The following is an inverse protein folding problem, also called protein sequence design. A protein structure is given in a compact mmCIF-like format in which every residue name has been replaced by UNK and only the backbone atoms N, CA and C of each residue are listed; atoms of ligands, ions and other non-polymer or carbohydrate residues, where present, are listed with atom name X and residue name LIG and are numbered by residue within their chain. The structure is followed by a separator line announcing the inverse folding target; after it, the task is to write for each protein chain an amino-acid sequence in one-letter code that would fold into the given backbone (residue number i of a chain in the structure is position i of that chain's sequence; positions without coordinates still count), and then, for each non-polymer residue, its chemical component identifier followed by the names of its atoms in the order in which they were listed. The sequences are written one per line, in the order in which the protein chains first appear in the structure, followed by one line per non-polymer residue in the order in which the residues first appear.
data_IF_068069177713
#
_entry.id   IF_068069177713
#
_cell.length_a   1.000
_cell.length_b   1.000
_cell.length_c   1.000
_cell.angle_alpha   90.00
_cell.angle_beta   90.00
_cell.angle_gamma   90.00
#
_symmetry.space_group_name_H-M   'P 1'
#
loop_
_entity.id
_entity.type
_entity.pdbx_description
1 polymer ?
#
# COMPACT_ATOMS: atom_id res chain seq x y z
N UNK A 1 31.16 -58.39 -9.81
CA UNK A 1 29.88 -58.02 -9.06
C UNK A 1 30.07 -56.62 -8.73
N UNK A 2 28.86 -56.06 -9.24
CA UNK A 2 29.19 -54.66 -8.66
C UNK A 2 27.99 -54.83 -7.69
N UNK A 3 28.64 -53.74 -6.70
CA UNK A 3 28.29 -53.83 -5.33
C UNK A 3 26.82 -53.00 -5.36
N UNK A 4 26.16 -53.49 -4.03
CA UNK A 4 24.37 -53.34 -4.02
C UNK A 4 24.31 -51.78 -3.68
N UNK A 5 25.51 -51.46 -2.99
CA UNK A 5 25.04 -49.91 -2.64
C UNK A 5 25.57 -48.53 -3.42
N UNK A 6 25.81 -49.24 -5.02
CA UNK A 6 25.51 -48.13 -6.18
C UNK A 6 24.12 -48.15 -6.83
N UNK A 7 23.15 -48.97 -6.07
CA UNK A 7 21.76 -48.59 -7.17
C UNK A 7 20.57 -48.20 -5.86
N UNK A 8 21.01 -47.48 -4.66
CA UNK A 8 20.46 -47.28 -3.68
C UNK A 8 20.41 -45.67 -3.49
N UNK A 9 21.85 -45.35 -4.17
CA UNK A 9 21.91 -43.88 -4.49
C UNK A 9 21.38 -43.12 -5.52
N UNK A 10 20.79 -44.11 -6.77
CA UNK A 10 20.10 -43.81 -8.16
C UNK A 10 19.12 -43.58 -7.74
N UNK A 11 18.28 -44.43 -6.77
CA UNK A 11 16.66 -44.33 -6.49
C UNK A 11 16.41 -43.50 -5.54
N UNK A 12 17.52 -42.33 -4.56
CA UNK A 12 16.81 -41.38 -4.03
C UNK A 12 16.79 -40.16 -4.45
N UNK A 13 17.35 -39.91 -6.12
CA UNK A 13 17.82 -38.51 -7.12
C UNK A 13 16.78 -38.49 -7.81
N UNK A 14 15.60 -39.40 -7.75
CA UNK A 14 14.35 -39.21 -8.59
C UNK A 14 13.04 -38.85 -8.23
N UNK A 15 13.03 -38.34 -6.52
CA UNK A 15 12.03 -38.06 -5.96
C UNK A 15 12.38 -36.65 -5.82
N UNK A 16 12.59 -35.51 -6.50
CA UNK A 16 11.81 -34.32 -6.62
C UNK A 16 10.41 -34.47 -6.95
N UNK A 17 9.65 -34.76 -5.88
CA UNK A 17 8.60 -34.50 -5.87
C UNK A 17 8.19 -33.07 -6.01
N UNK A 18 7.93 -32.49 -7.15
CA UNK A 18 7.01 -30.95 -7.35
C UNK A 18 6.36 -31.22 -5.76
N UNK A 19 6.48 -30.87 -4.47
CA UNK A 19 5.42 -31.13 -3.51
C UNK A 19 3.97 -30.24 -4.15
N UNK A 20 3.18 -30.55 -4.35
CA UNK A 20 2.05 -30.32 -4.99
C UNK A 20 1.78 -29.52 -3.34
N UNK A 21 1.81 -28.36 -2.29
CA UNK A 21 1.43 -27.74 -1.95
C UNK A 21 -0.22 -27.36 -2.31
N UNK A 22 -0.95 -27.67 -1.47
CA UNK A 22 -2.31 -27.24 -1.58
C UNK A 22 -2.70 -26.49 -0.46
N UNK A 23 -1.95 -25.26 -0.15
CA UNK A 23 -2.28 -24.46 1.07
C UNK A 23 -3.35 -23.87 0.86
N UNK A 24 -4.19 -23.90 2.06
CA UNK A 24 -5.61 -23.24 2.52
C UNK A 24 -5.18 -21.83 2.11
N UNK A 25 -5.63 -20.96 0.99
CA UNK A 25 -5.91 -19.63 0.84
C UNK A 25 -6.61 -19.58 1.69
N UNK A 26 -7.91 -19.68 2.39
CA UNK A 26 -8.69 -19.09 3.07
C UNK A 26 -8.52 -18.55 4.08
N UNK A 27 -7.97 -19.98 5.01
CA UNK A 27 -7.46 -19.85 6.34
C UNK A 27 -6.25 -18.32 5.83
N UNK A 28 -5.24 -18.41 5.19
CA UNK A 28 -4.58 -17.64 4.85
C UNK A 28 -4.81 -16.24 4.99
N UNK A 29 -6.05 -15.79 3.76
CA UNK A 29 -7.12 -14.62 3.65
C UNK A 29 -7.05 -13.82 5.05
N UNK A 30 -7.69 -15.12 6.09
CA UNK A 30 -8.42 -15.01 7.35
C UNK A 30 -7.45 -14.20 8.29
N UNK A 31 -6.65 -15.00 8.34
CA UNK A 31 -4.76 -14.83 8.89
C UNK A 31 -4.13 -13.01 8.30
N UNK A 32 -4.19 -12.91 7.48
CA UNK A 32 -3.91 -11.99 6.72
C UNK A 32 -4.65 -10.64 6.93
N UNK A 33 -5.70 -10.70 7.18
CA UNK A 33 -6.97 -9.90 7.38
C UNK A 33 -7.07 -9.47 9.25
N UNK A 34 -6.91 -10.68 10.19
CA UNK A 34 -6.39 -10.48 11.34
C UNK A 34 -5.16 -9.66 11.58
N UNK A 35 -4.20 -10.01 11.06
CA UNK A 35 -2.86 -9.33 10.98
C UNK A 35 -3.10 -7.66 11.30
N UNK A 36 -4.06 -7.04 10.60
CA UNK A 36 -4.23 -5.60 10.46
C UNK A 36 -4.88 -5.16 12.07
N UNK A 37 -5.33 -6.11 12.91
CA UNK A 37 -6.05 -5.95 13.80
C UNK A 37 -5.34 -5.97 15.11
N UNK A 38 -4.01 -6.79 14.74
CA UNK A 38 -2.43 -6.25 15.70
C UNK A 38 -2.04 -5.14 15.25
N UNK A 39 -2.43 -4.46 14.14
CA UNK A 39 -1.97 -3.09 14.06
C UNK A 39 -2.29 -2.08 14.70
N UNK A 40 -3.51 -2.05 14.62
CA UNK A 40 -4.06 -1.20 15.11
C UNK A 40 -3.61 0.20 16.00
N UNK A 41 -3.84 1.43 15.67
CA UNK A 41 -3.49 2.45 16.84
C UNK A 41 -4.96 3.26 17.08
N UNK A 42 -5.01 4.01 18.20
CA UNK A 42 -6.36 4.82 18.99
C UNK A 42 -7.04 3.79 19.51
N UNK A 43 -8.14 4.27 19.78
CA UNK A 43 -9.20 3.33 21.03
C UNK A 43 -10.00 1.86 20.78
N UNK A 44 -9.02 1.24 20.27
CA UNK A 44 -9.50 -0.40 20.07
C UNK A 44 -10.84 -0.87 19.97
N UNK A 45 -11.72 -1.68 18.94
CA UNK A 45 -13.48 -1.51 19.30
C UNK A 45 -13.04 -3.00 20.43
N UNK A 46 -14.25 -2.67 21.51
CA UNK A 46 -14.41 -4.00 22.09
C UNK A 46 -15.26 -5.42 21.73
N UNK A 47 -15.41 -5.72 20.10
CA UNK A 47 -15.26 -6.71 19.28
C UNK A 47 -14.14 -6.94 18.31
N UNK A 48 -12.85 -6.54 19.09
CA UNK A 48 -11.80 -7.32 18.28
C UNK A 48 -11.65 -8.59 18.45
N UNK A 49 -10.99 -8.87 17.70
CA UNK A 49 -10.66 -10.82 18.35
C UNK A 49 -9.27 -10.80 18.64
N UNK A 50 -8.23 -10.36 18.59
CA UNK A 50 -6.89 -10.09 19.38
C UNK A 50 -7.06 -9.62 20.74
N UNK A 51 -6.68 -9.95 21.57
CA UNK A 51 -6.97 -9.87 22.97
C UNK A 51 -5.62 -8.98 23.59
N UNK A 52 -4.82 -9.72 23.16
CA UNK A 52 -3.45 -9.21 23.56
C UNK A 52 -3.11 -7.44 22.94
N UNK A 53 -3.39 -6.85 22.55
CA UNK A 53 -4.00 -6.02 21.98
C UNK A 53 -4.91 -4.66 22.40
N UNK A 54 -4.34 -3.77 23.34
CA UNK A 54 -5.46 -2.58 23.95
C UNK A 54 -5.41 -1.01 23.19
N UNK A 55 -5.75 -0.41 23.83
CA UNK A 55 -6.08 0.76 23.55
C UNK A 55 -4.56 1.73 23.55
N UNK A 56 -3.75 2.28 22.43
CA UNK A 56 -2.83 2.96 22.54
C UNK A 56 -2.58 4.33 21.87
N UNK A 57 -1.84 5.35 21.34
CA UNK A 57 -1.45 6.61 21.08
C UNK A 57 -2.89 7.63 21.57
N UNK A 58 -3.12 7.61 22.40
CA UNK A 58 -5.03 8.12 22.65
C UNK A 58 -4.58 9.44 22.62
N UNK A 59 -3.40 10.06 22.61
CA UNK A 59 -2.91 11.60 22.28
C UNK A 59 -2.57 11.75 21.16
N UNK A 60 -2.37 10.98 20.22
CA UNK A 60 -1.73 11.44 18.84
C UNK A 60 -2.57 12.78 17.95
N UNK A 61 -1.87 13.50 17.52
CA UNK A 61 -2.17 14.80 16.97
C UNK A 61 -2.55 15.98 17.91
N UNK A 62 -2.43 15.97 19.46
CA UNK A 62 -2.50 16.81 20.50
C UNK A 62 -2.08 17.82 20.32
N UNK A 63 -0.60 18.05 19.88
CA UNK A 63 0.65 18.64 19.76
C UNK A 63 0.21 19.50 18.72
N UNK A 64 -0.49 19.30 18.20
CA UNK A 64 -1.17 20.14 16.61
C UNK A 64 -2.81 20.61 17.04
N UNK A 65 -3.00 20.08 18.08
CA UNK A 65 -4.67 20.75 18.18
C UNK A 65 -5.64 20.02 17.54
N UNK A 66 -4.97 18.72 17.18
CA UNK A 66 -6.03 17.71 15.93
C UNK A 66 -6.24 16.53 17.09
N UNK A 67 -6.96 15.69 16.33
CA UNK A 67 -7.10 14.14 16.67
C UNK A 67 -6.78 13.64 15.53
N UNK A 68 -5.31 12.90 15.51
CA UNK A 68 -4.54 11.67 14.30
C UNK A 68 -4.57 10.60 14.97
N UNK A 69 -5.67 10.31 16.13
CA UNK A 69 -5.50 8.86 16.59
C UNK A 69 -6.63 7.88 15.64
N UNK A 70 -6.02 6.84 15.83
CA UNK A 70 -6.43 5.92 14.92
C UNK A 70 -5.46 5.61 14.31
N UNK A 71 -5.66 4.67 12.78
CA UNK A 71 -4.95 4.14 11.76
C UNK A 71 -3.77 2.82 12.15
N UNK A 72 -2.85 2.91 11.48
CA UNK A 72 -1.88 1.43 11.71
C UNK A 72 -0.56 2.02 11.85
N UNK A 73 -0.62 0.58 13.24
CA UNK A 73 1.41 0.66 13.09
C UNK A 73 2.03 0.29 12.12
N UNK A 74 2.77 0.95 11.49
CA UNK A 74 3.68 0.48 10.19
C UNK A 74 4.25 -1.02 10.22
N UNK A 75 5.32 -1.09 11.30
CA UNK A 75 5.61 -3.00 11.09
C UNK A 75 5.78 -3.29 12.51
N UNK A 76 6.63 -3.63 13.22
CA UNK A 76 6.95 -3.60 14.30
C UNK A 76 7.39 -2.58 15.18
N UNK A 77 7.36 -1.31 14.67
CA UNK A 77 7.74 -0.11 15.36
C UNK A 77 6.06 0.33 16.02
N UNK A 78 5.90 1.80 16.84
CA UNK A 78 4.64 2.38 17.08
C UNK A 78 4.83 3.50 16.19
N UNK A 79 5.43 3.85 14.72
CA UNK A 79 5.19 4.98 14.16
C UNK A 79 4.24 4.81 13.14
N UNK A 80 3.42 5.75 12.73
CA UNK A 80 2.53 5.81 11.63
C UNK A 80 3.30 6.71 10.84
N UNK A 81 3.48 5.66 9.10
CA UNK A 81 4.11 6.67 8.34
C UNK A 81 2.76 6.40 7.65
N UNK A 82 2.51 7.34 6.73
CA UNK A 82 1.20 7.56 6.11
C UNK A 82 1.28 6.66 4.99
N UNK A 83 2.75 7.37 4.40
CA UNK A 83 3.18 6.87 2.68
C UNK A 83 2.61 5.42 2.57
N UNK A 84 3.39 4.72 3.29
CA UNK A 84 3.36 2.89 3.21
C UNK A 84 1.57 2.90 3.60
N UNK A 85 1.12 3.19 4.64
CA UNK A 85 -0.07 3.22 4.97
C UNK A 85 -1.39 3.29 3.95
N UNK A 86 -0.69 4.54 3.21
CA UNK A 86 -2.05 4.88 1.89
C UNK A 86 -1.62 3.35 1.35
N UNK A 87 -0.76 3.60 0.80
CA UNK A 87 0.01 2.73 -0.32
C UNK A 87 -1.41 0.83 0.21
N UNK A 88 -0.81 0.28 1.29
CA UNK A 88 -1.64 -0.79 1.67
C UNK A 88 -3.18 -0.88 1.55
N UNK A 89 -3.91 0.34 1.93
CA UNK A 89 -5.19 1.07 2.20
C UNK A 89 -5.71 0.92 0.21
N UNK A 90 -4.81 1.40 -0.60
CA UNK A 90 -5.61 1.66 -1.54
C UNK A 90 -5.05 -0.31 -2.38
N UNK A 91 -4.30 -0.89 -2.01
CA UNK A 91 -4.02 -2.58 -2.05
C UNK A 91 -5.19 -3.26 -1.86
N UNK A 92 -5.12 -3.12 -0.30
CA UNK A 92 -6.26 -3.93 0.48
C UNK A 92 -7.53 -3.47 -0.25
N UNK A 93 -7.89 -2.16 -0.99
CA UNK A 93 -9.08 -1.88 -1.64
C UNK A 93 -9.28 -2.19 -3.36
N UNK A 94 -8.24 -2.78 -3.57
CA UNK A 94 -7.62 -3.31 -5.10
C UNK A 94 -8.40 -4.40 -4.98
N UNK A 95 -7.98 -5.06 -3.82
CA UNK A 95 -7.97 -6.63 -4.16
C UNK A 95 -9.60 -6.63 -3.97
N UNK A 96 -10.47 -6.18 -2.81
CA UNK A 96 -11.41 -6.25 -2.34
C UNK A 96 -12.52 -6.04 -3.99
N UNK A 97 -11.71 -4.87 -4.49
CA UNK A 97 -12.66 -4.67 -5.94
C UNK A 97 -12.83 -5.77 -6.78
N UNK A 98 -11.49 -6.32 -7.14
CA UNK A 98 -10.93 -7.38 -8.37
C UNK A 98 -12.03 -8.51 -7.53
N UNK A 99 -11.23 -9.36 -6.21
CA UNK A 99 -12.16 -10.35 -5.89
C UNK A 99 -12.57 -10.30 -4.73
N UNK A 100 -13.24 -9.65 -4.44
CA UNK A 100 -14.94 -9.44 -3.05
C UNK A 100 -15.52 -10.42 -3.37
N UNK A 101 -15.74 -10.92 -4.98
CA UNK A 101 -17.05 -11.98 -4.71
C UNK A 101 -16.57 -13.06 -4.30
N UNK A 102 -15.20 -13.43 -4.09
CA UNK A 102 -14.39 -14.94 -4.37
C UNK A 102 -13.70 -14.94 -2.34
N UNK A 103 -14.04 -14.08 -1.90
CA UNK A 103 -13.63 -13.37 -0.46
C UNK A 103 -14.71 -14.20 0.42
N UNK A 104 -15.99 -14.18 0.11
CA UNK A 104 -16.81 -15.20 0.90
C UNK A 104 -17.09 -14.05 2.19
N UNK A 105 -17.11 -14.59 3.51
CA UNK A 105 -17.73 -13.79 4.77
C UNK A 105 -16.21 -12.82 5.10
N UNK A 106 -15.06 -13.27 4.59
CA UNK A 106 -13.61 -11.96 4.60
C UNK A 106 -13.69 -10.47 3.91
N UNK A 107 -14.53 -10.90 2.70
CA UNK A 107 -14.88 -9.35 2.14
C UNK A 107 -15.95 -8.10 3.36
N UNK A 108 -16.10 -9.06 4.14
CA UNK A 108 -16.59 -8.03 5.63
C UNK A 108 -15.27 -7.38 6.50
N UNK A 109 -14.75 -8.55 6.64
CA UNK A 109 -13.00 -8.22 7.22
C UNK A 109 -12.55 -7.40 6.78
N UNK A 110 -12.08 -7.40 5.45
CA UNK A 110 -11.41 -6.70 4.48
C UNK A 110 -11.84 -4.94 4.60
N UNK A 111 -13.49 -5.06 4.36
CA UNK A 111 -14.37 -3.54 4.70
C UNK A 111 -13.84 -2.77 5.87
N UNK A 112 -13.56 -4.01 7.12
CA UNK A 112 -13.19 -3.55 8.23
C UNK A 112 -11.80 -2.67 8.45
N UNK A 113 -10.85 -3.35 7.76
CA UNK A 113 -9.25 -3.30 7.63
C UNK A 113 -9.65 -1.78 6.75
N UNK A 114 -9.95 -1.79 5.94
CA UNK A 114 -10.15 -0.04 5.14
C UNK A 114 -10.94 0.57 5.43
N UNK A 115 -11.79 0.11 6.43
CA UNK A 115 -12.53 1.29 7.01
C UNK A 115 -11.54 1.97 8.21
N UNK A 116 -10.66 1.31 8.71
CA UNK A 116 -9.92 1.89 9.98
C UNK A 116 -8.59 2.95 9.32
N UNK A 117 -8.03 2.07 7.78
CA UNK A 117 -6.85 3.30 7.71
C UNK A 117 -7.95 4.67 7.47
N UNK A 118 -9.00 4.41 6.62
CA UNK A 118 -9.77 5.49 5.84
C UNK A 118 -10.38 6.52 7.11
N UNK A 119 -10.75 5.87 7.77
CA UNK A 119 -11.09 6.92 8.96
C UNK A 119 -10.22 8.07 9.40
N UNK A 120 -8.86 7.07 9.60
CA UNK A 120 -7.73 8.32 10.27
C UNK A 120 -6.97 8.79 9.11
N UNK A 121 -6.96 8.20 7.57
CA UNK A 121 -6.46 9.03 6.80
C UNK A 121 -7.42 10.18 6.26
N UNK A 122 -8.56 10.52 6.56
CA UNK A 122 -9.70 11.53 6.34
C UNK A 122 -9.65 12.58 7.73
N UNK A 123 -9.15 11.77 9.17
CA UNK A 123 -8.83 12.84 10.29
C UNK A 123 -7.48 13.72 9.65
N UNK A 124 -6.34 12.73 8.97
CA UNK A 124 -5.39 13.68 8.24
C UNK A 124 -5.74 14.35 7.28
N UNK A 125 -6.59 14.49 6.39
CA UNK A 125 -6.62 15.17 5.25
C UNK A 125 -7.16 16.09 5.90
N UNK A 126 -8.48 16.16 6.48
CA UNK A 126 -9.21 17.14 7.08
C UNK A 126 -9.19 17.90 8.00
N UNK A 127 -8.33 17.81 9.22
CA UNK A 127 -8.60 18.24 10.25
C UNK A 127 -7.83 19.86 10.15
N UNK A 128 -7.31 20.49 9.30
CA UNK A 128 -6.10 21.42 9.18
C UNK A 128 -6.34 21.96 7.42
N UNK A 129 -7.04 22.84 6.94
CA UNK A 129 -7.34 23.22 5.73
C UNK A 129 -5.76 23.74 5.07
N UNK A 130 -5.32 23.30 4.18
CA UNK A 130 -3.87 23.35 3.26
C UNK A 130 -2.77 22.81 3.97
N UNK A 131 -3.34 21.30 4.57
CA UNK A 131 -1.94 20.67 5.93
C UNK A 131 -2.78 19.44 5.49
N UNK A 132 -1.83 18.34 5.12
CA UNK A 132 -2.46 17.23 4.89
C UNK A 132 -0.66 16.53 6.04
N UNK A 133 -1.71 15.38 7.17
CA UNK A 133 -0.64 15.47 8.37
C UNK A 133 -0.51 13.70 7.60
N UNK A 134 0.86 13.52 7.37
CA UNK A 134 1.83 11.87 7.04
C UNK A 134 2.52 11.52 7.93
N UNK A 135 2.30 11.61 9.64
CA UNK A 135 2.76 10.79 9.79
C UNK A 135 2.72 11.31 11.17
N UNK A 136 2.80 10.15 12.80
CA UNK A 136 2.82 10.52 14.05
C UNK A 136 3.95 9.23 14.49
N UNK A 137 4.38 10.53 15.04
CA UNK A 137 5.83 9.26 16.24
C UNK A 137 7.00 10.11 15.60
N UNK A 138 8.15 10.30 16.46
CA UNK A 138 9.52 10.46 16.01
C UNK A 138 10.14 8.70 16.02
N UNK A 139 10.37 8.28 14.68
CA UNK A 139 10.55 7.31 14.51
C UNK A 139 12.09 7.17 14.72
N UNK A 140 12.95 8.21 15.37
CA UNK A 140 14.00 7.36 16.15
C UNK A 140 13.91 7.06 17.09
N UNK A 141 13.62 7.94 18.23
CA UNK A 141 13.04 7.87 19.79
C UNK A 141 12.28 6.61 19.72
N UNK A 142 11.40 5.88 18.87
CA UNK A 142 10.39 4.84 18.87
C UNK A 142 11.17 3.67 18.77
N UNK A 143 12.22 3.76 17.81
CA UNK A 143 13.23 2.24 17.74
C UNK A 143 14.40 2.23 18.30
N UNK A 144 14.57 3.12 19.61
CA UNK A 144 15.59 3.05 20.47
C UNK A 144 14.86 2.22 21.67
N UNK A 145 13.74 1.95 21.87
CA UNK A 145 13.10 1.80 22.49
C UNK A 145 12.28 0.44 22.20
N UNK A 146 11.83 -0.93 23.14
CA UNK A 146 11.55 -2.24 23.00
C UNK A 146 9.96 -2.43 23.50
N UNK A 147 9.41 -1.53 23.14
CA UNK A 147 7.93 -1.30 24.19
C UNK A 147 6.74 -1.68 23.43
N UNK A 148 5.77 -2.17 24.05
CA UNK A 148 4.17 -2.49 24.04
C UNK A 148 3.71 -0.95 23.34
N UNK A 149 3.07 -0.60 22.49
CA UNK A 149 2.26 0.37 21.99
C UNK A 149 1.07 1.22 23.27
N UNK A 150 0.45 0.07 24.11
CA UNK A 150 -0.08 0.76 25.08
C UNK A 150 0.72 1.28 26.54
N UNK A 151 2.27 1.01 26.45
CA UNK A 151 2.79 1.64 27.04
C UNK A 151 3.78 2.94 27.09
N UNK A 152 3.60 3.04 25.95
CA UNK A 152 4.70 3.92 24.79
C UNK A 152 4.62 5.35 25.75
N UNK A 153 5.94 5.70 26.19
CA UNK A 153 6.43 7.41 26.45
C UNK A 153 7.17 8.07 25.25
N UNK A 154 7.66 7.22 24.56
CA UNK A 154 8.20 8.04 23.52
C UNK A 154 7.79 9.12 22.43
N UNK A 155 7.95 10.16 22.14
CA UNK A 155 7.56 11.32 21.61
C UNK A 155 6.62 11.06 20.48
N UNK A 156 5.32 11.62 20.53
CA UNK A 156 4.21 11.27 19.35
C UNK A 156 4.31 12.68 18.42
N UNK A 157 5.56 12.92 18.03
CA UNK A 157 5.54 14.03 17.13
C UNK A 157 4.66 13.94 15.81
N UNK A 158 4.36 15.22 15.72
CA UNK A 158 3.29 15.15 14.25
C UNK A 158 4.17 15.74 12.98
N UNK A 159 3.81 15.10 11.80
CA UNK A 159 4.37 15.79 10.76
C UNK A 159 3.14 15.47 9.44
N UNK A 160 3.57 16.84 8.95
CA UNK A 160 2.63 17.17 7.82
C UNK A 160 2.97 17.92 6.47
N UNK A 161 2.61 18.08 5.34
CA UNK A 161 2.81 18.55 4.36
C UNK A 161 1.87 19.95 3.88
N UNK A 162 2.63 20.89 3.14
CA UNK A 162 1.66 22.07 2.89
C UNK A 162 2.05 22.60 1.56
N UNK A 163 1.49 23.65 1.10
CA UNK A 163 2.07 24.52 -0.11
C UNK A 163 3.47 24.96 0.07
N UNK A 164 4.22 25.47 0.64
CA UNK A 164 5.44 25.63 1.33
C UNK A 164 6.69 24.45 1.70
N UNK A 165 6.02 23.27 2.51
CA UNK A 165 6.49 21.98 2.02
C UNK A 165 5.39 21.17 1.49
N UNK A 166 6.30 20.59 -0.02
CA UNK A 166 4.83 20.06 -0.36
C UNK A 166 5.32 18.71 -0.20
N UNK A 167 4.40 17.55 -0.60
CA UNK A 167 4.36 16.18 -0.57
C UNK A 167 3.55 15.91 -1.52
N UNK A 168 3.70 15.75 -2.83
CA UNK A 168 3.11 15.37 -4.25
C UNK A 168 2.51 13.45 -3.97
N UNK A 169 3.75 13.17 -3.49
CA UNK A 169 3.82 11.63 -3.58
C UNK A 169 2.98 10.80 -2.33
N UNK A 170 2.97 10.87 -1.31
CA UNK A 170 1.94 10.75 -0.13
C UNK A 170 0.92 11.04 -0.28
N UNK A 171 0.69 12.88 -0.86
CA UNK A 171 -1.19 13.10 -0.77
C UNK A 171 -1.28 12.39 -2.34
N UNK A 172 -0.85 12.27 -3.03
CA UNK A 172 -1.38 11.45 -4.01
C UNK A 172 -1.64 9.73 -4.23
N UNK A 173 -0.92 9.52 -2.96
CA UNK A 173 -0.98 7.89 -2.48
C UNK A 173 -1.94 8.36 -1.53
N UNK A 174 -2.39 9.23 -0.98
CA UNK A 174 -3.58 9.24 -0.11
C UNK A 174 -4.83 9.42 -0.52
N UNK A 175 -4.70 10.37 -1.48
CA UNK A 175 -5.86 10.22 -2.34
C UNK A 175 -6.34 9.06 -3.66
N UNK A 176 -5.02 8.38 -3.65
CA UNK A 176 -5.46 6.65 -4.54
C UNK A 176 -6.22 5.75 -3.58
N UNK A 177 -6.09 6.08 -2.24
CA UNK A 177 -6.14 4.90 -0.90
C UNK A 177 -7.84 5.38 -0.78
N UNK A 178 -8.20 6.77 -0.53
CA UNK A 178 -9.53 7.40 -0.38
C UNK A 178 -10.30 7.21 -1.51
N UNK A 179 -9.61 7.36 -3.10
CA UNK A 179 -10.46 6.67 -4.46
C UNK A 179 -10.84 5.79 -4.31
N UNK A 180 -10.24 4.64 -4.37
CA UNK A 180 -10.28 2.97 -4.14
C UNK A 180 -11.47 2.77 -3.43
N UNK A 181 -11.00 3.12 -2.32
CA UNK A 181 -11.77 2.65 -1.05
C UNK A 181 -13.17 3.25 -0.83
N UNK A 182 -13.79 3.87 -1.34
CA UNK A 182 -14.61 5.18 -1.60
C UNK A 182 -15.42 4.27 -2.78
N UNK A 183 -15.20 3.29 -3.88
CA UNK A 183 -15.94 2.58 -4.65
C UNK A 183 -15.73 1.36 -3.85
N UNK A 184 -15.17 0.92 -2.97
CA UNK A 184 -15.42 -0.56 -2.44
C UNK A 184 -16.77 -0.34 -1.18
N UNK A 185 -16.74 1.11 -0.42
CA UNK A 185 -17.90 1.27 0.02
C UNK A 185 -19.11 1.82 -0.65
N UNK A 186 -19.17 1.91 -1.85
CA UNK A 186 -20.12 2.86 -2.71
C UNK A 186 -21.55 2.01 -2.82
N UNK A 187 -21.83 0.77 -2.55
CA UNK A 187 -23.30 0.00 -2.08
C UNK A 187 -23.30 0.27 -0.65
N UNK A 188 -22.63 -0.15 -0.13
CA UNK A 188 -22.83 -0.57 1.45
C UNK A 188 -22.63 0.50 2.46
N UNK A 189 -22.06 1.37 2.17
CA UNK A 189 -21.98 3.14 2.78
C UNK A 189 -21.58 3.96 1.42
N UNK A 190 -22.78 4.64 1.33
CA UNK A 190 -23.03 5.21 0.20
C UNK A 190 -22.42 6.65 0.48
N UNK A 191 -22.83 6.85 2.04
CA UNK A 191 -22.38 8.56 2.74
C UNK A 191 -21.03 8.74 2.95
N UNK A 192 -20.84 6.98 3.22
CA UNK A 192 -18.92 7.27 3.78
C UNK A 192 -18.27 7.47 2.39
N UNK A 193 -18.31 6.68 1.49
CA UNK A 193 -17.74 6.48 -0.32
C UNK A 193 -18.23 7.72 -0.63
N UNK A 194 -18.74 8.95 -0.84
CA UNK A 194 -18.90 10.44 -1.25
C UNK A 194 -17.97 11.04 -0.21
N UNK A 195 -18.00 10.90 1.16
CA UNK A 195 -16.77 11.58 1.92
C UNK A 195 -15.53 11.27 1.16
N UNK A 196 -15.07 10.17 1.38
CA UNK A 196 -13.62 9.15 0.99
C UNK A 196 -13.57 10.14 -0.49
N UNK A 197 -14.38 9.65 -1.72
CA UNK A 197 -14.20 10.26 -3.14
C UNK A 197 -14.16 12.15 -2.84
N UNK A 198 -15.05 12.70 -2.33
CA UNK A 198 -14.73 14.26 -1.86
C UNK A 198 -13.42 14.34 -1.24
N UNK A 199 -12.69 13.79 -0.17
CA UNK A 199 -11.87 14.01 0.48
C UNK A 199 -10.32 13.55 -0.58
N UNK A 200 -10.52 12.76 -1.27
CA UNK A 200 -9.77 12.12 -2.32
C UNK A 200 -9.25 13.04 -3.43
N UNK A 201 -10.49 13.72 -3.76
CA UNK A 201 -10.00 15.23 -4.95
C UNK A 201 -9.58 16.24 -4.76
N UNK A 202 -9.87 16.42 -3.19
CA UNK A 202 -8.97 17.61 -2.49
C UNK A 202 -7.28 17.32 -1.88
N UNK A 203 -7.51 16.14 -1.84
CA UNK A 203 -6.27 15.80 -1.69
C UNK A 203 -5.11 15.59 -3.00
N UNK A 204 -6.10 15.16 -3.90
CA UNK A 204 -5.09 15.31 -5.30
C UNK A 204 -4.99 16.11 -5.82
N UNK A 205 -6.36 17.41 -5.47
CA UNK A 205 -5.53 18.84 -6.14
C UNK A 205 -4.76 19.57 -5.66
N UNK A 206 -4.42 19.15 -4.11
CA UNK A 206 -3.47 19.81 -3.31
C UNK A 206 -2.08 19.05 -3.96
N UNK A 207 -1.84 17.44 -4.67
CA UNK A 207 -0.90 17.00 -5.04
C UNK A 207 -0.31 17.36 -6.60
N UNK A 208 -1.43 17.53 -6.97
CA UNK A 208 -1.14 18.14 -8.71
C UNK A 208 -0.53 19.56 -8.41
N UNK A 209 -1.02 20.53 -7.78
CA UNK A 209 -0.85 21.93 -7.42
C UNK A 209 0.55 22.08 -7.18
N UNK A 210 0.42 21.32 -5.92
CA UNK A 210 2.06 21.68 -5.00
C UNK A 210 2.87 20.52 -5.23
N UNK A 211 4.02 20.52 -5.96
CA UNK A 211 4.69 19.67 -6.56
C UNK A 211 6.17 19.62 -5.54
N UNK A 212 6.50 17.87 -5.10
CA UNK A 212 7.76 17.77 -4.57
C UNK A 212 7.31 16.70 -3.87
N UNK A 213 8.52 16.13 -3.71
CA UNK A 213 8.31 14.57 -2.94
C UNK A 213 8.46 15.32 -1.76
N UNK A 214 7.39 14.71 -0.72
CA UNK A 214 7.54 15.10 0.78
C UNK A 214 8.81 14.69 1.54
N UNK A 215 9.87 13.53 1.35
CA UNK A 215 10.85 13.89 1.93
C UNK A 215 11.74 15.20 1.59
N UNK A 216 11.74 15.62 0.71
CA UNK A 216 12.55 16.67 0.60
C UNK A 216 12.38 17.53 1.82
N UNK A 217 11.29 18.10 2.36
CA UNK A 217 11.35 18.96 3.54
C UNK A 217 11.42 17.84 4.85
N UNK A 218 10.52 16.59 4.51
CA UNK A 218 10.61 15.92 6.15
C UNK A 218 11.85 14.69 5.75
N UNK A 219 13.11 15.43 5.44
CA UNK A 219 13.83 14.11 5.74
C UNK A 219 14.38 13.53 6.81
N UNK A 220 14.70 14.73 7.47
CA UNK A 220 15.40 14.43 9.36
C UNK A 220 14.60 12.89 9.78
N UNK A 221 12.69 13.40 9.53
CA UNK A 221 11.72 12.03 9.83
C UNK A 221 11.68 11.23 9.39
N UNK A 222 11.59 11.19 7.97
CA UNK A 222 11.24 9.89 7.11
C UNK A 222 12.19 9.19 6.76
N UNK A 223 13.47 9.62 6.55
CA UNK A 223 14.58 8.77 6.19
C UNK A 223 14.82 8.65 6.73
N UNK A 224 16.39 7.42 7.29
CA UNK A 224 16.17 6.26 5.61
C UNK A 224 15.02 5.24 5.87
N UNK A 225 13.89 5.56 6.66
CA UNK A 225 12.67 4.85 6.31
C UNK A 225 11.70 4.18 5.10
N UNK A 226 11.06 5.66 5.16
CA UNK A 226 10.38 5.71 3.87
C UNK A 226 10.79 6.72 3.15
N UNK A 227 11.88 6.83 2.33
CA UNK A 227 12.61 8.41 1.78
C UNK A 227 11.33 7.89 0.61
N UNK A 228 10.90 8.77 -0.56
CA UNK A 228 10.55 9.33 -1.66
C UNK A 228 11.71 9.03 -2.40
N UNK A 229 12.28 7.76 -3.15
CA UNK A 229 13.04 7.23 -3.93
C UNK A 229 12.63 7.33 -5.88
N UNK A 230 11.76 6.89 -5.79
CA UNK A 230 10.98 7.15 -7.20
C UNK A 230 10.38 8.20 -7.60
N UNK A 231 10.57 9.71 -6.79
CA UNK A 231 9.98 10.68 -6.80
C UNK A 231 8.35 11.06 -5.91
N UNK A 232 7.75 11.68 -7.08
CA UNK A 232 6.26 11.67 -6.83
C UNK A 232 5.06 11.32 -8.60
N UNK A 233 6.03 10.90 -9.23
CA UNK A 233 5.46 11.20 -10.33
C UNK A 233 4.70 9.89 -11.11
N UNK A 234 5.00 8.64 -11.18
CA UNK A 234 4.15 7.26 -10.57
C UNK A 234 2.79 7.68 -9.44
N UNK A 235 2.95 8.48 -8.44
CA UNK A 235 1.85 8.43 -7.32
C UNK A 235 1.02 9.78 -7.95
N UNK A 236 1.05 10.49 -8.56
CA UNK A 236 0.39 11.50 -9.31
C UNK A 236 -0.15 10.61 -10.73
N UNK A 237 0.08 9.92 -10.94
CA UNK A 237 0.12 8.61 -12.41
C UNK A 237 -1.10 8.08 -11.92
N UNK A 238 -0.96 6.96 -10.58
CA UNK A 238 -1.31 6.08 -9.87
C UNK A 238 -2.81 6.94 -9.19
N UNK A 239 -2.79 7.93 -8.64
CA UNK A 239 -4.07 8.61 -7.51
C UNK A 239 -4.67 8.94 -9.43
N UNK A 240 -4.68 9.72 -10.34
CA UNK A 240 -5.27 9.95 -11.25
C UNK A 240 -5.70 8.67 -11.84
N UNK A 241 -5.16 7.56 -11.70
CA UNK A 241 -5.60 6.59 -12.60
C UNK A 241 -7.18 5.88 -11.22
N UNK A 242 -6.84 5.82 -10.13
CA UNK A 242 -7.50 5.59 -9.17
C UNK A 242 -8.84 6.50 -9.26
N UNK A 243 -8.79 7.79 -9.22
CA UNK A 243 -9.87 8.75 -9.40
C UNK A 243 -10.55 8.84 -11.30
N UNK A 244 -9.47 8.65 -11.55
CA UNK A 244 -10.10 7.89 -13.15
C UNK A 244 -11.15 7.01 -13.35
N UNK A 245 -10.86 5.49 -12.30
CA UNK A 245 -11.92 4.76 -12.18
C UNK A 245 -12.45 4.84 -11.38
N UNK A 246 -12.57 5.62 -10.46
CA UNK A 246 -13.69 5.80 -9.47
C UNK A 246 -14.99 7.15 -9.70
N UNK A 247 -14.87 7.89 -10.96
CA UNK A 247 -15.61 8.89 -11.46
C UNK A 247 -15.59 9.11 -12.75
N UNK A 248 -15.01 8.09 -13.70
CA UNK A 248 -15.13 8.34 -15.04
C UNK A 248 -14.33 10.08 -15.60
N UNK A 249 -13.93 10.66 -14.67
CA UNK A 249 -13.93 12.20 -15.08
C UNK A 249 -13.00 12.37 -16.26
N UNK A 250 -12.92 12.66 -17.01
CA UNK A 250 -12.04 13.77 -18.51
C UNK A 250 -10.88 14.18 -18.02
N UNK A 251 -11.08 15.19 -16.64
CA UNK A 251 -9.75 15.97 -16.23
C UNK A 251 -9.04 14.54 -15.59
N UNK A 252 -9.21 13.33 -15.36
CA UNK A 252 -8.20 12.64 -14.74
C UNK A 252 -7.33 12.15 -15.98
N UNK A 253 -8.26 11.63 -16.91
CA UNK A 253 -7.96 11.18 -18.26
C UNK A 253 -6.55 12.23 -18.68
N UNK A 254 -7.33 13.36 -19.12
CA UNK A 254 -6.08 14.50 -19.45
C UNK A 254 -4.99 14.64 -18.80
N UNK A 255 -5.11 14.67 -17.79
CA UNK A 255 -3.97 14.43 -15.96
C UNK A 255 -2.45 13.38 -17.11
N UNK A 256 -3.89 11.77 -17.26
CA UNK A 256 -2.72 11.05 -17.08
C UNK A 256 -1.93 10.77 -18.26
N UNK A 257 -2.60 11.14 -19.68
CA UNK A 257 -2.12 11.37 -20.68
C UNK A 257 -0.62 12.86 -20.66
N UNK A 258 -0.85 13.36 -19.67
CA UNK A 258 -0.36 15.08 -20.21
C UNK A 258 1.24 14.25 -18.80
N UNK A 259 1.22 13.66 -18.24
CA UNK A 259 2.35 12.80 -17.17
C UNK A 259 2.95 11.90 -18.12
N UNK A 260 2.35 11.65 -19.34
CA UNK A 260 2.69 10.47 -19.96
C UNK A 260 2.55 8.81 -20.16
N UNK A 261 3.92 8.23 -20.78
CA UNK A 261 3.78 6.87 -20.01
C UNK A 261 5.15 6.36 -20.96
N UNK A 262 5.49 5.14 -20.29
CA UNK A 262 6.76 4.35 -21.17
C UNK A 262 7.65 4.37 -19.83
N UNK A 263 7.75 4.32 -18.67
CA UNK A 263 8.83 4.35 -17.79
C UNK A 263 8.88 2.41 -17.88
N UNK A 264 9.85 1.97 -17.49
CA UNK A 264 9.82 0.63 -17.60
C UNK A 264 10.18 0.16 -16.34
N UNK A 265 8.87 0.13 -15.16
CA UNK A 265 9.35 -0.19 -13.76
C UNK A 265 10.29 -1.58 -14.02
N UNK A 266 10.40 -1.88 -13.00
CA UNK A 266 11.24 -3.50 -12.35
C UNK A 266 10.29 -4.05 -11.04
N UNK A 267 9.86 -3.01 -10.62
CA UNK A 267 8.89 -3.02 -9.18
C UNK A 267 7.87 -2.23 -9.28
N UNK A 268 6.83 -3.01 -8.24
CA UNK A 268 5.94 -2.30 -7.82
C UNK A 268 5.66 -2.48 -6.05
N UNK A 269 5.96 -1.05 -5.31
CA UNK A 269 6.13 -1.13 -3.91
C UNK A 269 5.34 0.00 -3.39
N UNK A 270 5.48 0.42 -1.90
CA UNK A 270 4.65 1.50 -1.33
C UNK A 270 5.76 3.25 -1.88
N UNK A 271 6.67 2.92 -3.12
CA UNK A 271 7.74 4.05 -3.30
C UNK A 271 7.37 4.02 -4.80
N UNK A 272 7.74 2.78 -5.64
CA UNK A 272 6.80 3.05 -7.20
C UNK A 272 6.22 2.43 -7.68
N UNK A 273 4.96 3.31 -8.32
CA UNK A 273 3.31 2.61 -8.54
C UNK A 273 3.18 2.31 -10.16
N UNK A 274 4.22 2.92 -11.14
CA UNK A 274 4.22 2.70 -12.45
C UNK A 274 3.39 1.32 -13.00
N UNK A 275 4.16 0.11 -12.16
CA UNK A 275 3.93 -0.94 -12.52
C UNK A 275 2.18 -0.90 -12.08
N UNK A 276 1.74 -0.75 -10.79
CA UNK A 276 0.40 -0.88 -10.73
C UNK A 276 -0.67 -0.19 -11.66
N UNK A 277 0.05 1.35 -11.77
CA UNK A 277 -0.87 2.22 -12.03
C UNK A 277 -1.00 1.61 -14.04
N UNK A 278 -0.06 0.98 -14.79
CA UNK A 278 -0.40 0.76 -16.03
C UNK A 278 -1.02 -0.42 -15.94
N UNK A 279 -1.19 -1.76 -14.93
CA UNK A 279 -1.96 -2.67 -14.93
C UNK A 279 -3.71 -2.30 -14.68
N UNK A 280 -3.74 -1.03 -13.78
CA UNK A 280 -5.28 -0.68 -13.74
C UNK A 280 -5.48 0.11 -15.03
N UNK A 281 -4.56 0.88 -15.95
CA UNK A 281 -5.23 1.64 -16.68
C UNK A 281 -5.35 0.90 -17.76
N UNK A 282 -4.16 -0.47 -18.07
CA UNK A 282 -4.99 -1.23 -19.48
C UNK A 282 -6.04 -1.82 -19.44
N UNK A 283 -6.48 -1.78 -18.17
CA UNK A 283 -8.15 -2.49 -17.86
C UNK A 283 -8.94 -1.46 -19.10
N UNK A 284 -8.99 -0.39 -19.57
CA UNK A 284 -9.57 0.31 -20.24
C UNK A 284 -9.66 -0.37 -21.59
N UNK A 285 -8.07 -0.51 -22.27
CA UNK A 285 -8.12 -1.26 -23.80
C UNK A 285 -8.53 -2.55 -23.99
N UNK A 286 -8.29 -3.52 -22.51
CA UNK A 286 -8.42 -5.17 -22.50
C UNK A 286 -10.31 -5.14 -22.73
N UNK A 287 -10.63 -4.56 -21.66
CA UNK A 287 -12.37 -4.53 -21.60
C UNK A 287 -13.29 -3.85 -22.11
N UNK A 288 -12.83 -2.85 -22.29
CA UNK A 288 -13.97 -1.35 -22.93
C UNK A 288 -13.48 -1.13 -24.50
N UNK A 289 -11.52 -1.82 -25.07
CA UNK A 289 -11.28 -1.24 -26.30
C UNK A 289 -11.33 -0.03 -26.67
N UNK A 290 -10.86 0.86 -25.35
CA UNK A 290 -10.46 1.90 -25.51
C UNK A 290 -9.28 2.05 -25.91
N UNK A 291 -8.39 2.39 -27.58
CA UNK A 291 -7.11 2.85 -28.01
C UNK A 291 -6.32 3.53 -27.07
N UNK A 292 -7.37 4.44 -26.61
CA UNK A 292 -6.09 5.70 -25.98
C UNK A 292 -5.25 5.33 -24.97
N UNK A 293 -5.61 4.08 -24.38
CA UNK A 293 -4.62 3.17 -23.22
C UNK A 293 -3.66 2.29 -23.35
N UNK A 294 -4.08 2.07 -24.79
CA UNK A 294 -3.09 0.78 -25.38
C UNK A 294 -1.83 0.67 -24.76
N UNK A 295 -0.81 2.08 -24.96
CA UNK A 295 0.04 2.44 -24.37
C UNK A 295 0.39 1.64 -22.84
N UNK A 296 -0.42 1.90 -22.20
CA UNK A 296 -0.36 1.60 -20.40
C UNK A 296 -0.85 -0.02 -20.72
N UNK A 297 -1.59 -0.97 -21.29
CA UNK A 297 -1.77 -2.35 -21.87
C UNK A 297 -0.39 -2.69 -22.11
N UNK A 298 0.65 -2.33 -23.54
CA UNK A 298 1.89 -2.46 -23.41
C UNK A 298 3.19 -2.09 -22.38
N UNK A 299 2.86 -1.02 -21.71
CA UNK A 299 3.72 -1.46 -20.61
C UNK A 299 3.53 -2.77 -19.51
N UNK A 300 2.07 -2.71 -19.22
CA UNK A 300 2.18 -3.82 -18.23
C UNK A 300 2.36 -4.98 -18.86
N UNK A 301 2.00 -5.32 -19.88
CA UNK A 301 2.34 -6.73 -20.59
C UNK A 301 4.17 -6.70 -20.61
N UNK A 302 4.79 -5.38 -20.61
CA UNK A 302 6.33 -5.36 -20.50
C UNK A 302 6.92 -6.14 -19.03
N UNK A 303 6.32 -5.25 -18.08
CA UNK A 303 6.56 -5.44 -16.78
C UNK A 303 6.39 -6.85 -16.52
N UNK A 304 5.39 -7.58 -16.99
CA UNK A 304 5.00 -8.67 -16.48
C UNK A 304 5.67 -9.91 -17.35
N UNK A 305 6.16 -9.31 -18.82
CA UNK A 305 6.92 -10.27 -19.12
C UNK A 305 8.41 -10.30 -18.36
N UNK A 306 9.09 -9.27 -17.81
CA UNK A 306 10.12 -8.87 -17.00
C UNK A 306 10.10 -9.83 -16.38
N UNK A 307 9.25 -10.05 -15.32
CA UNK A 307 9.21 -10.47 -14.20
C UNK A 307 8.63 -11.92 -14.11
N UNK A 308 8.01 -12.48 -15.10
CA UNK A 308 7.57 -14.38 -14.38
C UNK A 308 9.06 -14.82 -15.58
N UNK A 309 8.79 -16.15 -14.78
CA UNK A 309 10.21 -17.00 -14.66
C UNK A 309 10.68 -17.37 -16.34
N UNK A 310 9.02 -17.57 -16.72
CA UNK A 310 9.42 -18.78 -18.10
C UNK A 310 9.17 -17.44 -18.95
N UNK A 311 9.20 -16.18 -19.01
CA UNK A 311 9.27 -15.43 -20.22
C UNK A 311 10.28 -14.68 -20.67
N UNK A 312 10.50 -14.61 -22.16
CA UNK A 312 12.13 -14.72 -22.76
C UNK A 312 12.80 -13.18 -22.74
N UNK A 313 11.91 -12.32 -22.13
CA UNK A 313 12.26 -10.89 -21.81
C UNK A 313 12.48 -10.99 -20.02
N UNK A 314 12.48 -12.17 -19.27
CA UNK A 314 12.93 -12.15 -17.91
C UNK A 314 14.01 -11.82 -17.74
N UNK A 315 13.90 -10.58 -17.03
CA UNK A 315 15.43 -9.82 -16.43
C UNK A 315 15.48 -10.82 -14.77
N UNK A 316 14.45 -10.56 -13.83
CA UNK A 316 14.35 -10.71 -12.76
C UNK A 316 15.10 -11.95 -12.47
N UNK A 317 15.90 -12.23 -11.32
CA UNK A 317 16.30 -13.44 -10.31
C UNK A 317 15.64 -14.04 -9.54
N UNK A 318 16.05 -15.73 -9.31
CA UNK A 318 15.39 -16.31 -8.75
C UNK A 318 15.92 -16.80 -7.91
N UNK A 319 15.61 -17.64 -6.53
CA UNK A 319 16.47 -18.28 -5.51
C UNK A 319 16.15 -19.92 -6.38
N UNK A 320 16.51 -20.64 -5.87
CA UNK A 320 16.70 -22.33 -5.92
C UNK A 320 15.02 -23.07 -5.75
N UNK A 321 14.48 -22.08 -4.82
CA UNK A 321 13.37 -22.30 -4.51
C UNK A 321 12.14 -21.13 -5.53
N UNK A 322 12.54 -21.14 -6.67
CA UNK A 322 12.03 -20.12 -7.33
C UNK A 322 11.29 -19.04 -6.96
N UNK A 323 11.50 -18.45 -6.32
CA UNK A 323 11.04 -17.36 -5.31
C UNK A 323 11.87 -15.96 -6.04
N UNK A 324 11.16 -15.08 -6.67
CA UNK A 324 11.47 -13.64 -6.81
C UNK A 324 12.29 -12.87 -5.88
N UNK A 325 13.75 -12.48 -5.61
CA UNK A 325 14.49 -12.06 -5.25
C UNK A 325 14.78 -10.52 -5.52
N UNK A 326 14.32 -9.82 -6.80
CA UNK A 326 14.24 -8.53 -7.05
C UNK A 326 13.60 -7.51 -5.82
N UNK A 327 12.61 -8.41 -5.14
CA UNK A 327 12.29 -8.27 -3.80
C UNK A 327 12.96 -8.22 -2.29
N UNK A 328 14.06 -9.00 -2.43
CA UNK A 328 14.49 -9.13 -1.26
C UNK A 328 16.03 -8.81 -0.26
N UNK A 329 16.65 -7.48 -0.73
CA UNK A 329 17.53 -7.25 -0.04
C UNK A 329 17.24 -6.20 0.98
N UNK A 330 16.25 -5.33 0.86
CA UNK A 330 16.04 -4.53 1.93
C UNK A 330 14.43 -4.61 2.71
N UNK A 331 12.98 -5.34 2.48
CA UNK A 331 12.42 -6.03 2.84
C UNK A 331 12.52 -6.77 3.96
N UNK A 332 13.47 -7.84 4.28
CA UNK A 332 14.09 -8.39 5.52
C UNK A 332 14.84 -7.58 6.26
N UNK A 333 15.42 -6.30 6.35
CA UNK A 333 15.58 -5.37 7.32
C UNK A 333 14.94 -5.36 8.15
N UNK A 334 13.96 -4.85 7.63
CA UNK A 334 13.09 -4.52 9.46
C UNK A 334 12.79 -5.47 10.52
N UNK A 335 13.36 -7.05 10.20
CA UNK A 335 13.41 -8.22 11.28
C UNK A 335 14.72 -8.69 11.57
N UNK A 336 15.67 -6.96 12.01
CA UNK A 336 16.76 -7.93 12.26
C UNK A 336 17.54 -6.86 12.85
N UNK A 337 16.65 -6.11 13.39
CA UNK A 337 16.97 -5.53 15.19
C UNK A 337 16.12 -5.67 15.94
#
# INVERSE_FOLDING_TARGET
MASPFFFVFLLSALSLENTYASPNYREALSKSLLFFQGQRSGRLPSDQQLSWRSSSGLSDGSSAHVDLTGGYYDAGDNVKFNFPMAFTTTMLSWSSLEYGKKMGPELQNSRVAIRWATDYLLKCARATPGKLYVGVGDPNGDHKCWERPEDMDTPRTVYSVSPSNPGSDVAAETAAALAASSMVFRKVDPKYSRLLLATAKKVMQFAIQYRGAYSNSLSSSVCPFYCSYSGYKDELLWGAAWLHRATNDPYYTNFIKSLGGGDQPDIFSWDNKYAGAYVLLSRRAVLNKDNNFELYKQAAENFMCKILPNSPSSSTKYTKGKLNTEFSPKAFQLLKY
#
